data_IF_181687855068
#
_entry.id   IF_181687855068
#
_cell.length_a   1.000
_cell.length_b   1.000
_cell.length_c   1.000
_cell.angle_alpha   90.00
_cell.angle_beta   90.00
_cell.angle_gamma   90.00
#
_symmetry.space_group_name_H-M   'P 1'
#
loop_
_entity.id
_entity.type
_entity.pdbx_description
1 polymer ?
#
# COMPACT_ATOMS: atom_id res chain seq x y z
N UNK A 1 8.37 -4.12 2.03
CA UNK A 1 10.00 -4.47 1.71
C UNK A 1 10.53 -3.59 1.19
N UNK A 2 10.22 -2.65 0.50
CA UNK A 2 11.07 -1.44 -0.30
C UNK A 2 12.45 -1.53 0.97
N UNK A 3 12.28 -1.06 2.23
CA UNK A 3 13.57 -1.18 3.19
C UNK A 3 13.94 -2.60 3.79
N UNK A 4 13.79 -3.45 3.12
CA UNK A 4 14.38 -4.87 3.00
C UNK A 4 15.96 -5.04 2.70
N UNK A 5 16.45 -6.12 3.68
CA UNK A 5 18.17 -6.18 2.80
C UNK A 5 18.20 -7.05 1.58
N UNK A 6 18.22 -7.00 0.65
CA UNK A 6 17.72 -7.40 -0.28
C UNK A 6 19.16 -8.65 -0.69
N UNK A 7 20.54 -8.36 0.32
CA UNK A 7 21.39 -9.37 0.12
C UNK A 7 20.65 -10.31 1.13
N UNK A 8 19.90 -10.03 1.79
CA UNK A 8 19.27 -11.23 3.21
C UNK A 8 18.03 -11.44 3.31
N UNK A 9 17.15 -11.58 1.71
CA UNK A 9 15.81 -10.66 1.66
C UNK A 9 15.20 -12.13 2.16
N UNK A 10 15.42 -13.80 2.12
CA UNK A 10 14.87 -14.94 2.77
C UNK A 10 14.86 -14.56 4.56
N UNK A 11 15.78 -13.59 5.04
CA UNK A 11 15.58 -13.77 6.35
C UNK A 11 14.35 -12.57 6.56
N UNK A 12 14.64 -11.65 5.87
CA UNK A 12 13.32 -11.11 6.19
C UNK A 12 11.56 -11.12 5.63
N UNK A 13 11.87 -11.98 4.66
CA UNK A 13 10.48 -12.95 4.30
C UNK A 13 10.47 -13.50 5.43
N UNK A 14 11.10 -13.93 5.77
CA UNK A 14 10.72 -15.04 7.18
C UNK A 14 10.20 -14.45 8.48
N UNK A 15 11.23 -13.07 8.91
CA UNK A 15 10.69 -11.84 10.02
C UNK A 15 9.36 -11.53 9.27
N UNK A 16 8.66 -11.07 8.28
CA UNK A 16 7.71 -10.80 7.86
C UNK A 16 6.40 -12.11 8.16
N UNK A 17 6.74 -13.17 7.74
CA UNK A 17 6.05 -14.08 8.31
C UNK A 17 5.23 -14.33 9.47
N UNK A 18 6.27 -14.36 10.00
CA UNK A 18 5.94 -14.16 11.71
C UNK A 18 5.82 -13.36 12.39
N UNK A 19 5.50 -12.30 11.94
CA UNK A 19 5.26 -11.12 12.70
C UNK A 19 4.36 -10.16 12.12
N UNK A 20 4.05 -10.01 10.85
CA UNK A 20 3.56 -8.98 9.81
C UNK A 20 1.95 -9.60 9.51
N UNK A 21 1.21 -9.07 8.97
CA UNK A 21 -0.09 -9.82 8.50
C UNK A 21 -0.15 -9.80 6.61
N UNK A 22 0.22 -8.84 6.26
CA UNK A 22 0.48 -8.20 5.06
C UNK A 22 2.29 -7.76 5.02
N UNK A 23 2.47 -8.71 3.15
CA UNK A 23 3.56 -8.10 2.26
C UNK A 23 3.63 -6.70 1.87
N UNK A 24 4.00 -5.54 2.07
CA UNK A 24 3.83 -4.90 1.13
C UNK A 24 4.96 -4.20 0.05
N UNK A 25 4.55 -4.72 -1.24
CA UNK A 25 5.53 -4.61 -2.22
C UNK A 25 5.23 -3.67 -3.40
N UNK A 26 6.62 -2.74 -2.91
CA UNK A 26 5.93 -1.80 -3.92
C UNK A 26 7.14 -1.50 -5.16
N UNK A 27 6.42 -0.99 -5.99
CA UNK A 27 6.79 -1.38 -7.93
C UNK A 27 7.48 -0.30 -8.31
N UNK A 28 8.29 0.13 -8.50
CA UNK A 28 8.93 2.06 -8.83
C UNK A 28 9.62 1.39 -10.62
N UNK A 29 8.80 2.13 -11.76
CA UNK A 29 10.00 2.51 -13.06
C UNK A 29 10.17 3.06 -13.47
N UNK A 30 10.58 4.50 -12.52
CA UNK A 30 11.48 5.62 -12.76
C UNK A 30 10.99 6.83 -13.57
N UNK A 31 9.38 6.37 -13.68
CA UNK A 31 8.92 6.79 -14.86
C UNK A 31 7.27 7.89 -13.99
N UNK A 32 6.84 7.11 -13.02
CA UNK A 32 5.47 7.80 -12.49
C UNK A 32 6.14 7.79 -11.11
N UNK A 33 7.45 7.96 -11.05
CA UNK A 33 8.03 8.36 -9.33
C UNK A 33 9.72 8.33 -9.87
N UNK A 34 10.32 9.59 -9.26
CA UNK A 34 11.72 9.65 -9.74
C UNK A 34 12.75 8.34 -8.95
N UNK A 35 12.34 7.17 -8.91
CA UNK A 35 13.30 6.16 -8.55
C UNK A 35 12.83 4.42 -9.35
N UNK A 36 13.89 3.71 -9.56
CA UNK A 36 13.38 2.56 -9.67
C UNK A 36 13.46 1.26 -8.28
N UNK A 37 13.14 0.64 -8.30
CA UNK A 37 12.96 -0.38 -7.25
C UNK A 37 13.19 -2.06 -7.88
N UNK A 38 12.00 -2.97 -7.84
CA UNK A 38 12.38 -4.32 -8.21
C UNK A 38 10.87 -4.15 -8.91
N UNK A 39 11.28 -5.60 -9.88
CA UNK A 39 9.79 -6.19 -10.86
C UNK A 39 9.48 -7.63 -10.30
N UNK A 40 9.09 -8.17 -11.38
CA UNK A 40 8.63 -9.75 -11.06
C UNK A 40 9.76 -10.69 -10.68
N UNK A 41 10.80 -10.48 -10.84
CA UNK A 41 11.73 -11.53 -10.49
C UNK A 41 11.66 -11.76 -8.94
N UNK A 42 12.15 -10.15 -8.21
CA UNK A 42 12.21 -10.26 -6.90
C UNK A 42 10.50 -10.37 -6.48
N UNK A 43 9.64 -10.08 -6.60
CA UNK A 43 8.41 -10.48 -6.39
C UNK A 43 7.94 -12.20 -6.09
N UNK A 44 8.34 -12.50 -7.66
CA UNK A 44 8.34 -13.86 -7.99
C UNK A 44 9.08 -14.80 -6.41
N UNK A 45 9.94 -14.25 -6.37
CA UNK A 45 11.15 -14.85 -5.22
C UNK A 45 10.54 -14.87 -3.81
N UNK A 46 9.79 -13.50 -3.86
CA UNK A 46 8.88 -13.23 -2.12
C UNK A 46 7.59 -14.45 -2.13
N UNK A 47 7.20 -14.38 -3.13
CA UNK A 47 5.81 -15.36 -3.36
C UNK A 47 5.87 -16.36 -3.19
N UNK A 48 7.44 -17.35 -3.30
CA UNK A 48 7.63 -18.49 -2.97
C UNK A 48 7.29 -18.58 -1.84
N UNK A 49 8.33 -17.91 -1.06
CA UNK A 49 7.80 -17.91 0.56
C UNK A 49 7.36 -17.41 1.30
N UNK A 50 6.31 -16.83 1.28
CA UNK A 50 5.21 -15.61 1.64
C UNK A 50 4.04 -16.47 1.73
N UNK A 51 3.74 -16.59 3.50
CA UNK A 51 2.82 -17.37 3.77
C UNK A 51 1.47 -16.23 4.47
N UNK A 52 1.86 -15.20 3.86
CA UNK A 52 0.81 -13.79 4.39
C UNK A 52 0.73 -13.33 2.76
N UNK A 53 -0.41 -12.47 2.77
CA UNK A 53 -1.27 -11.70 1.51
C UNK A 53 0.40 -10.80 0.58
N UNK A 54 0.35 -11.25 -0.62
CA UNK A 54 1.06 -9.95 -1.35
C UNK A 54 0.33 -9.06 -1.96
N UNK A 55 0.54 -7.70 -1.39
CA UNK A 55 0.17 -6.28 -1.36
C UNK A 55 0.82 -5.49 -2.49
N UNK A 56 0.98 -5.41 -3.52
CA UNK A 56 1.63 -4.81 -4.69
C UNK A 56 1.24 -3.82 -4.92
N UNK A 57 1.75 -2.82 -4.76
CA UNK A 57 1.92 -1.38 -4.85
C UNK A 57 2.47 -1.12 -6.04
N UNK A 58 1.73 -0.75 -7.37
CA UNK A 58 2.13 -0.06 -8.07
C UNK A 58 2.21 1.50 -8.41
N UNK A 59 3.61 1.53 -8.70
CA UNK A 59 4.26 3.53 -8.70
C UNK A 59 4.17 3.19 -10.24
N UNK A 60 3.33 2.96 -11.11
CA UNK A 60 4.20 2.83 -12.30
C UNK A 60 3.31 3.50 -13.55
N UNK A 61 3.53 3.74 -14.49
CA UNK A 61 2.87 4.27 -15.84
C UNK A 61 2.21 2.98 -16.62
N UNK A 62 0.91 2.65 -17.08
CA UNK A 62 0.17 2.02 -17.81
C UNK A 62 -0.03 0.80 -16.82
N UNK A 63 -0.43 0.63 -15.56
CA UNK A 63 -0.67 -0.38 -14.45
C UNK A 63 -1.23 -1.00 -15.44
N UNK A 64 -2.38 -1.12 -16.09
CA UNK A 64 -2.91 -2.52 -17.16
C UNK A 64 -2.22 -3.17 -17.36
N UNK A 65 -1.42 -2.57 -18.01
CA UNK A 65 -0.54 -4.20 -18.72
C UNK A 65 0.29 -4.99 -17.60
N UNK A 66 0.02 -4.85 -16.18
CA UNK A 66 0.80 -5.55 -15.64
C UNK A 66 0.37 -6.66 -14.62
N UNK A 67 -1.38 -5.27 -14.14
CA UNK A 67 -1.66 -6.46 -13.11
C UNK A 67 -1.83 -7.97 -12.99
N UNK A 68 -2.71 -8.04 -14.41
CA UNK A 68 -2.92 -9.67 -14.48
C UNK A 68 -1.78 -10.31 -14.37
N UNK A 69 -0.21 -10.04 -15.00
CA UNK A 69 0.78 -11.17 -14.43
C UNK A 69 1.07 -10.87 -12.95
N UNK A 70 0.73 -10.03 -11.96
CA UNK A 70 0.78 -10.09 -10.68
C UNK A 70 0.40 -10.77 -9.75
N UNK A 71 -1.18 -10.32 -10.36
CA UNK A 71 -2.28 -11.21 -9.91
C UNK A 71 -1.61 -13.22 -9.97
N UNK A 72 -0.83 -13.04 -11.13
CA UNK A 72 -0.50 -14.69 -11.66
C UNK A 72 0.21 -15.16 -10.58
N UNK A 73 1.38 -14.26 -10.53
CA UNK A 73 2.10 -14.50 -9.29
C UNK A 73 2.11 -14.60 -7.71
N UNK A 74 0.53 -14.56 -7.57
CA UNK A 74 0.13 -14.59 -6.43
C UNK A 74 -0.47 -13.33 -5.86
N UNK A 75 -0.28 -12.15 -6.37
CA UNK A 75 -0.96 -10.59 -5.28
C UNK A 75 -2.31 -11.12 -5.14
N UNK A 76 -2.43 -10.83 -3.69
CA UNK A 76 -3.98 -11.06 -3.09
C UNK A 76 -4.51 -9.68 -2.81
N UNK A 77 -3.82 -8.67 -3.02
CA UNK A 77 -3.98 -7.02 -3.35
C UNK A 77 -3.04 -6.53 -4.45
N UNK A 78 -3.86 -5.52 -4.61
CA UNK A 78 -2.94 -4.38 -5.77
C UNK A 78 -3.62 -3.02 -6.14
N UNK A 79 -2.49 -2.11 -5.70
CA UNK A 79 -2.95 -0.98 -5.81
C UNK A 79 -1.98 -0.14 -7.12
N UNK A 80 -2.59 0.85 -7.77
CA UNK A 80 -1.66 1.76 -8.77
C UNK A 80 -2.36 2.73 -8.11
N UNK A 81 -1.65 3.87 -8.78
CA UNK A 81 -1.94 5.56 -8.47
C UNK A 81 -3.32 6.17 -9.32
N UNK A 82 -3.84 6.95 -9.11
CA UNK A 82 -4.53 8.34 -9.70
C UNK A 82 -4.08 8.64 -10.86
N UNK A 83 -2.65 9.39 -10.18
CA UNK A 83 -2.12 10.19 -11.17
C UNK A 83 -1.32 9.45 -12.30
N UNK A 84 -0.90 8.14 -12.43
CA UNK A 84 -0.74 7.16 -13.35
C UNK A 84 -2.18 7.13 -14.39
N UNK A 85 -3.15 7.08 -13.96
CA UNK A 85 -4.56 6.62 -15.10
C UNK A 85 -4.31 8.80 -15.86
N UNK A 86 -4.68 9.20 -15.02
CA UNK A 86 -4.31 10.88 -15.39
C UNK A 86 -3.40 11.12 -16.45
N UNK A 87 -2.14 10.67 -16.29
CA UNK A 87 -1.11 10.90 -17.11
C UNK A 87 -0.99 9.65 -18.36
N UNK A 88 -2.22 8.95 -18.52
CA UNK A 88 -1.81 7.88 -19.16
C UNK A 88 -3.13 7.41 -20.53
N UNK A 89 -4.56 8.33 -19.93
CA UNK A 89 -5.68 8.43 -20.18
C UNK A 89 -6.33 7.54 -19.88
N UNK A 90 -6.09 6.60 -18.98
CA UNK A 90 -6.78 5.20 -18.64
C UNK A 90 -8.14 5.29 -17.88
N UNK A 91 -9.08 4.90 -17.71
CA UNK A 91 -10.21 4.60 -17.10
C UNK A 91 -9.55 4.19 -15.48
N UNK A 92 -9.95 4.81 -14.47
CA UNK A 92 -9.52 3.88 -13.10
C UNK A 92 -10.70 2.89 -12.93
N UNK A 93 -11.94 3.13 -13.19
CA UNK A 93 -12.77 2.39 -12.59
C UNK A 93 -12.67 0.61 -13.65
N UNK A 94 -11.89 1.07 -14.64
CA UNK A 94 -11.75 -0.48 -15.64
C UNK A 94 -10.61 -1.12 -15.35
N UNK A 95 -9.52 -0.39 -14.51
CA UNK A 95 -8.45 -1.10 -14.16
C UNK A 95 -9.02 -1.76 -12.79
N UNK A 96 -9.49 -1.31 -12.21
CA UNK A 96 -10.24 -1.66 -10.57
C UNK A 96 -10.86 -2.96 -11.04
N UNK A 97 -11.43 -2.85 -11.66
CA UNK A 97 -12.74 -3.85 -12.61
C UNK A 97 -11.69 -5.11 -13.15
N UNK A 98 -10.70 -5.32 -14.14
CA UNK A 98 -9.54 -6.18 -14.34
C UNK A 98 -8.76 -6.21 -13.20
N UNK A 99 -8.31 -5.80 -12.11
CA UNK A 99 -7.98 -6.39 -10.77
C UNK A 99 -9.08 -7.43 -10.26
N UNK A 100 -10.07 -6.81 -9.91
CA UNK A 100 -10.96 -8.02 -9.10
C UNK A 100 -11.22 -9.08 -10.29
N UNK A 101 -11.42 -9.01 -11.89
CA UNK A 101 -11.69 -9.88 -12.66
C UNK A 101 -10.27 -11.19 -12.40
N UNK A 102 -9.26 -10.75 -11.90
CA UNK A 102 -8.02 -12.03 -11.34
C UNK A 102 -8.40 -12.37 -10.19
N UNK A 103 -9.83 -12.08 -9.35
CA UNK A 103 -10.05 -12.42 -7.66
C UNK A 103 -8.63 -11.93 -7.09
N UNK A 104 -8.25 -10.92 -7.66
CA UNK A 104 -7.10 -9.63 -6.53
C UNK A 104 -7.94 -8.69 -5.77
N UNK A 105 -7.87 -8.05 -4.83
CA UNK A 105 -8.38 -6.91 -4.12
C UNK A 105 -7.83 -5.58 -4.72
N UNK A 106 -8.94 -4.83 -5.35
CA UNK A 106 -8.59 -3.49 -5.98
C UNK A 106 -8.68 -2.40 -5.34
N UNK A 107 -7.09 -1.64 -5.36
CA UNK A 107 -6.70 -0.77 -4.13
C UNK A 107 -6.55 0.75 -5.54
N UNK A 108 -7.09 2.12 -5.16
CA UNK A 108 -6.74 2.78 -5.71
C UNK A 108 -5.50 3.91 -5.08
N UNK A 109 -4.92 4.10 -5.12
CA UNK A 109 -3.55 4.87 -4.21
C UNK A 109 -3.88 6.54 -4.60
N UNK A 110 -3.26 7.40 -3.96
CA UNK A 110 -3.13 9.07 -4.40
C UNK A 110 -1.96 9.37 -2.99
N UNK A 111 -1.14 10.72 -4.40
CA UNK A 111 -0.20 11.02 -3.56
C UNK A 111 -0.95 12.26 -2.65
N UNK A 112 0.20 12.86 -1.46
CA UNK A 112 -0.42 14.07 -0.44
C UNK A 112 -0.91 14.71 -1.30
N UNK A 113 -0.17 15.48 -2.74
CA UNK A 113 -0.95 16.65 -3.27
C UNK A 113 -2.12 16.57 -3.57
N UNK A 114 -2.36 15.41 -4.47
CA UNK A 114 -3.68 14.68 -4.55
C UNK A 114 -5.43 14.99 -3.84
N UNK A 115 -6.04 16.27 -4.26
CA UNK A 115 -7.40 16.29 -3.23
C UNK A 115 -8.31 14.68 -3.00
N UNK A 116 -8.31 14.21 -1.75
CA UNK A 116 -9.13 13.25 -1.58
C UNK A 116 -10.81 12.58 -2.32
N UNK A 117 -10.93 14.09 -2.50
CA UNK A 117 -12.02 13.95 -3.27
C UNK A 117 -12.09 13.34 -4.64
N UNK A 118 -11.25 13.26 -4.70
CA UNK A 118 -10.92 12.71 -6.46
C UNK A 118 -10.99 11.09 -6.35
N UNK A 119 -10.69 10.73 -5.23
CA UNK A 119 -11.04 9.43 -5.32
C UNK A 119 -12.56 8.61 -4.65
N UNK A 120 -13.28 9.85 -4.79
CA UNK A 120 -14.88 9.19 -4.04
C UNK A 120 -16.03 8.97 -4.86
N UNK A 121 -15.56 8.90 -6.48
CA UNK A 121 -16.07 7.90 -7.19
C UNK A 121 -16.09 7.11 -7.72
N UNK A 122 -14.95 6.63 -7.14
CA UNK A 122 -14.27 5.18 -7.48
C UNK A 122 -14.06 4.10 -5.87
N UNK A 123 -14.99 4.83 -4.99
CA UNK A 123 -15.27 4.01 -3.72
C UNK A 123 -15.71 3.19 -3.65
N UNK A 124 -16.56 2.61 -4.27
CA UNK A 124 -18.03 1.48 -5.02
C UNK A 124 -17.07 0.82 -5.78
N UNK A 125 -16.15 0.74 -6.57
CA UNK A 125 -15.57 0.10 -7.65
C UNK A 125 -13.77 -0.40 -7.10
N UNK A 126 -13.28 0.32 -5.45
CA UNK A 126 -12.43 -0.13 -5.03
C UNK A 126 -12.45 -1.40 -3.77
N UNK A 127 -11.73 -2.21 -3.63
CA UNK A 127 -12.02 -2.92 -2.48
C UNK A 127 -10.77 -1.66 -0.97
N UNK A 128 -10.12 -1.20 -1.44
CA UNK A 128 -9.69 -0.13 -0.49
C UNK A 128 -9.01 1.19 -1.39
N UNK A 129 -8.69 2.12 -0.55
CA UNK A 129 -7.74 3.58 -0.90
C UNK A 129 -6.54 3.37 -0.20
N UNK A 130 -5.33 3.49 -1.16
CA UNK A 130 -4.39 3.92 -0.15
C UNK A 130 -3.66 5.45 -0.59
N UNK A 131 -3.88 5.61 0.81
CA UNK A 131 -3.83 7.04 1.31
C UNK A 131 -1.76 7.24 1.64
N UNK A 132 -1.25 7.83 0.77
CA UNK A 132 0.04 8.27 0.95
C UNK A 132 0.51 9.55 1.96
N UNK A 133 1.11 9.14 3.12
CA UNK A 133 1.55 9.99 4.01
C UNK A 133 2.82 10.17 4.00
N UNK A 134 3.69 10.05 2.43
CA UNK A 134 4.48 10.45 1.68
C UNK A 134 4.37 10.65 0.44
N UNK A 135 5.14 11.61 -0.18
CA UNK A 135 5.57 11.27 -1.96
C UNK A 135 6.04 10.06 -2.21
N UNK A 136 5.12 9.38 -3.07
CA UNK A 136 5.58 8.17 -3.23
C UNK A 136 7.21 7.95 -4.12
N UNK A 137 7.88 7.03 -4.33
CA UNK A 137 9.23 6.41 -4.75
C UNK A 137 10.46 6.40 -3.83
N UNK A 138 10.45 6.95 -2.82
CA UNK A 138 11.49 6.46 -1.94
C UNK A 138 10.61 6.60 -0.38
N UNK A 139 11.50 5.50 0.65
CA UNK A 139 11.62 4.99 1.95
C UNK A 139 12.39 5.91 2.67
N UNK A 140 11.86 5.87 3.92
CA UNK A 140 12.55 6.83 4.86
C UNK A 140 11.82 8.40 5.06
N UNK A 141 11.03 8.92 4.22
CA UNK A 141 10.79 10.12 4.80
C UNK A 141 9.80 10.41 5.94
N UNK A 142 9.70 11.17 6.11
CA UNK A 142 8.89 12.01 7.68
C UNK A 142 7.46 11.93 6.72
N UNK A 143 6.45 11.36 7.80
CA UNK A 143 5.15 11.63 7.80
C UNK A 143 4.45 12.71 7.72
N UNK A 144 3.69 13.36 7.01
CA UNK A 144 3.03 14.10 6.19
C UNK A 144 1.71 14.26 7.45
N UNK A 145 1.63 15.06 8.57
CA UNK A 145 0.68 15.25 10.01
C UNK A 145 -0.63 15.49 8.94
N UNK A 146 -1.12 15.85 7.93
CA UNK A 146 -2.27 16.13 7.20
C UNK A 146 -2.69 14.50 7.06
N UNK A 147 -2.04 14.09 6.70
CA UNK A 147 -2.68 12.28 6.18
C UNK A 147 -3.98 12.09 7.28
N UNK A 148 -3.63 12.54 8.65
CA UNK A 148 -5.17 12.37 9.27
C UNK A 148 -6.36 12.47 8.97
N UNK A 149 -6.23 14.04 8.32
CA UNK A 149 -7.25 14.65 7.99
C UNK A 149 -7.97 14.12 6.81
N UNK A 150 -7.26 13.75 5.65
CA UNK A 150 -7.28 13.03 4.44
C UNK A 150 -7.77 11.88 4.51
N UNK A 151 -7.12 10.80 5.50
CA UNK A 151 -8.10 9.58 6.36
C UNK A 151 -9.45 9.86 6.66
N UNK A 152 -9.86 10.64 7.57
CA UNK A 152 -10.69 11.05 8.45
C UNK A 152 -11.41 11.35 7.03
N UNK A 153 -11.30 12.37 6.41
CA UNK A 153 -12.28 12.79 5.27
C UNK A 153 -12.95 11.69 4.30
N UNK A 154 -11.90 10.76 3.83
CA UNK A 154 -12.04 9.56 3.17
C UNK A 154 -12.97 8.64 3.90
N UNK A 155 -12.95 8.33 5.40
CA UNK A 155 -13.41 7.47 5.95
C UNK A 155 -15.09 7.63 6.42
N UNK A 156 -15.14 9.13 6.07
CA UNK A 156 -16.69 9.74 6.33
C UNK A 156 -17.29 9.53 5.10
N UNK A 157 -16.31 9.75 3.70
CA UNK A 157 -17.18 9.59 2.73
C UNK A 157 -17.48 8.03 2.27
N UNK A 158 -16.77 7.06 2.64
CA UNK A 158 -17.41 5.65 2.57
C UNK A 158 -18.79 5.58 3.62
N UNK A 159 -18.45 6.12 4.72
CA UNK A 159 -20.19 5.77 5.30
C UNK A 159 -21.13 6.69 4.93
N UNK A 160 -20.88 7.67 4.60
CA UNK A 160 -21.89 8.36 3.68
C UNK A 160 -22.48 7.54 2.32
N UNK A 161 -21.43 6.85 1.54
CA UNK A 161 -21.89 5.88 0.51
C UNK A 161 -22.72 4.30 0.93
N UNK A 162 -22.51 4.09 2.36
CA UNK A 162 -22.94 2.93 2.97
C UNK A 162 -21.67 1.98 2.63
N UNK A 163 -20.57 2.03 2.16
CA UNK A 163 -19.62 1.48 1.50
C UNK A 163 -18.87 0.66 2.56
N UNK A 164 -18.49 -0.86 2.01
CA UNK A 164 -17.07 -1.36 2.92
C UNK A 164 -15.36 -0.92 2.15
N UNK A 165 -15.62 -0.01 1.42
CA UNK A 165 -14.06 0.19 1.07
C UNK A 165 -12.94 -0.03 2.43
N UNK A 166 -11.62 -0.22 2.21
CA UNK A 166 -10.94 -0.09 3.68
C UNK A 166 -9.53 1.45 3.06
N UNK A 167 -9.30 1.66 4.34
CA UNK A 167 -8.31 2.62 3.67
C UNK A 167 -6.86 1.86 4.53
N UNK A 168 -5.94 1.97 3.48
CA UNK A 168 -4.37 2.01 3.45
C UNK A 168 -3.87 3.13 3.47
N UNK A 169 -2.71 2.88 4.38
CA UNK A 169 -2.05 4.28 4.76
C UNK A 169 -0.18 4.01 4.60
N UNK A 170 0.48 4.39 4.01
CA UNK A 170 1.93 4.15 3.59
C UNK A 170 2.65 5.49 3.53
N UNK A 171 3.94 5.31 4.06
CA UNK A 171 5.02 6.52 4.16
C UNK A 171 5.10 6.81 5.98
N UNK A 172 6.14 7.05 6.62
CA UNK A 172 6.28 7.28 7.79
C UNK A 172 5.98 6.97 8.59
N UNK A 173 5.04 5.63 8.56
CA UNK A 173 4.35 5.49 9.50
C UNK A 173 5.05 4.22 10.38
N UNK A 174 5.07 4.28 12.03
CA UNK A 174 5.93 4.13 12.81
C UNK A 174 4.62 3.40 14.24
N UNK A 175 5.52 3.20 15.28
CA UNK A 175 4.34 2.97 16.66
C UNK A 175 4.24 4.26 17.31
N UNK A 176 4.58 5.17 16.81
CA UNK A 176 4.47 6.81 17.12
C UNK A 176 3.02 7.31 16.92
N UNK A 177 2.83 7.03 15.25
CA UNK A 177 1.59 7.55 15.15
C UNK A 177 0.46 6.27 14.62
N UNK A 178 0.49 5.30 14.75
CA UNK A 178 -0.02 4.08 14.22
C UNK A 178 -1.67 3.98 15.36
N UNK A 179 -1.62 4.27 16.06
CA UNK A 179 -2.86 4.63 17.20
C UNK A 179 -3.63 5.65 16.53
N UNK A 180 -2.95 6.96 16.24
CA UNK A 180 -3.85 8.60 15.73
C UNK A 180 -4.52 7.96 14.47
N UNK A 181 -3.52 7.08 13.31
CA UNK A 181 -3.74 6.52 12.03
C UNK A 181 -5.12 5.53 12.11
N UNK A 182 -5.05 4.49 12.83
CA UNK A 182 -6.47 3.97 13.01
C UNK A 182 -7.82 4.64 13.52
N UNK A 183 -7.51 5.41 14.61
CA UNK A 183 -8.44 6.29 15.13
C UNK A 183 -9.05 7.22 13.98
N UNK A 184 -8.01 7.76 13.23
CA UNK A 184 -8.58 8.61 11.88
C UNK A 184 -9.39 7.31 10.72
N UNK A 185 -9.35 5.88 10.97
CA UNK A 185 -10.21 5.75 10.52
C UNK A 185 -9.28 4.08 9.54
N UNK A 186 -7.67 4.51 9.23
CA UNK A 186 -7.38 3.22 8.50
C UNK A 186 -7.22 2.45 9.09
N UNK A 187 -7.84 1.54 8.62
CA UNK A 187 -7.25 -0.45 8.71
C UNK A 187 -5.75 -1.30 7.91
N UNK A 188 -5.38 -0.49 7.42
CA UNK A 188 -3.99 -0.84 7.32
C UNK A 188 -3.11 -0.18 6.94
N UNK A 189 -1.79 -0.37 7.56
CA UNK A 189 -0.82 0.52 8.23
C UNK A 189 0.95 -0.10 7.40
N UNK A 190 1.32 0.35 6.82
CA UNK A 190 2.55 -0.03 6.34
C UNK A 190 3.66 0.68 6.82
N UNK A 191 4.57 0.00 7.32
CA UNK A 191 5.54 0.50 8.47
C UNK A 191 7.31 -0.53 7.41
N UNK A 192 7.53 0.17 6.68
CA UNK A 192 8.60 -0.12 6.14
C UNK A 192 10.00 0.07 6.85
N UNK A 193 10.92 1.44 7.10
CA UNK A 193 12.21 1.85 7.67
C UNK A 193 12.01 1.60 8.93
N UNK A 194 10.62 1.96 9.57
CA UNK A 194 10.84 1.56 10.87
C UNK A 194 10.55 0.31 11.60
N UNK A 195 10.08 -0.91 10.92
CA UNK A 195 10.86 -2.02 11.31
C UNK A 195 11.77 -2.41 10.78
N UNK A 196 12.18 -2.32 9.59
CA UNK A 196 13.45 -3.12 8.96
C UNK A 196 14.82 -2.50 9.58
N UNK A 197 15.04 -1.28 9.63
CA UNK A 197 15.84 -0.64 10.26
C UNK A 197 16.04 -0.39 12.38
N UNK A 198 14.53 -1.12 12.48
CA UNK A 198 14.81 -1.46 14.17
C UNK A 198 15.86 -2.38 14.41
N UNK A 199 16.58 -2.31 16.02
CA UNK A 199 17.28 -3.39 16.08
C UNK A 199 16.17 -5.16 16.47
N UNK A 200 15.27 -4.55 16.82
CA UNK A 200 14.07 -5.60 17.23
C UNK A 200 12.70 -5.41 16.03
N UNK A 201 13.08 -5.63 15.17
CA UNK A 201 11.73 -5.45 14.49
C UNK A 201 10.07 -6.20 14.38
N UNK A 202 10.08 -7.29 15.39
CA UNK A 202 9.25 -7.85 15.86
C UNK A 202 8.11 -7.29 17.21
N UNK A 203 9.55 -6.67 18.27
CA UNK A 203 8.61 -5.70 19.09
C UNK A 203 7.89 -4.19 18.51
N UNK A 204 8.66 -4.01 17.16
CA UNK A 204 8.29 -2.68 16.41
C UNK A 204 6.92 -3.12 15.73
N UNK A 205 6.35 -4.32 15.63
CA UNK A 205 5.28 -4.45 14.66
C UNK A 205 4.25 -4.85 15.88
N UNK A 206 4.53 -5.72 16.80
CA UNK A 206 3.78 -6.29 18.09
C UNK A 206 3.59 -5.06 18.24
N UNK A 207 3.79 -3.97 18.82
CA UNK A 207 3.94 -2.47 19.22
C UNK A 207 2.62 -1.97 18.37
N UNK A 208 2.73 -1.95 16.85
CA UNK A 208 1.75 -1.32 16.04
C UNK A 208 0.37 -1.96 16.34
N UNK A 209 0.49 -3.56 16.39
CA UNK A 209 -0.54 -4.69 16.59
C UNK A 209 -1.17 -4.55 17.76
N UNK A 210 -0.84 -3.90 18.75
CA UNK A 210 -1.36 -3.76 20.61
C UNK A 210 -2.40 -2.73 20.72
N UNK A 211 -3.79 -3.50 21.45
CA UNK A 211 -5.05 -3.09 21.33
C UNK A 211 -5.04 -1.53 21.88
N UNK A 212 -3.95 -1.22 22.45
CA UNK A 212 -3.97 0.19 23.11
C UNK A 212 -4.06 1.34 21.99
N UNK A 213 -4.72 0.84 20.81
CA UNK A 213 -5.35 1.51 20.13
C UNK A 213 -6.97 1.53 20.20
N UNK A 214 -7.44 1.55 21.48
CA UNK A 214 -8.85 1.76 21.99
C UNK A 214 -8.81 3.24 22.08
#
# INVERSE_FOLDING_TARGET
>A
MLSADFLHLEKDVEMVNLNADIFHLDVMDGVLVPNISYGFPVVEAIAKKATKTLDVHLMIVHPEKYVERFAQVGAGMISFHLEASDRDGTDPAGILAQIRSDGVKSGLAINPDIPVERVYPYLKDADFILVMSVFAGFGGQKFIEDTYGRVRAVKAEIARQGLSCRIEVDGGVSPSNASALAQAGAEILVAGSAVFKAENPADVISKMKSDDIA
#
